data_IF_000254792140
#
_entry.id   IF_000254792140
#
_cell.length_a   1.000
_cell.length_b   1.000
_cell.length_c   1.000
_cell.angle_alpha   90.00
_cell.angle_beta   90.00
_cell.angle_gamma   90.00
#
_symmetry.space_group_name_H-M   'P 1'
#
loop_
_entity.id
_entity.type
_entity.pdbx_description
1 polymer ?
#
# COMPACT_ATOMS: atom_id res chain seq x y z
N UNK A 1 -9.20 20.31 -6.43
CA UNK A 1 -8.24 19.81 -6.89
C UNK A 1 -7.37 18.76 -5.53
N UNK A 2 -7.48 19.62 -4.96
CA UNK A 2 -7.07 18.58 -3.54
C UNK A 2 -7.58 17.19 -3.18
N UNK A 3 -8.84 17.61 -3.22
CA UNK A 3 -9.86 16.34 -2.57
C UNK A 3 -9.73 14.92 -3.79
N UNK A 4 -9.46 15.38 -4.54
CA UNK A 4 -9.85 14.58 -6.21
C UNK A 4 -8.46 13.55 -5.39
N UNK A 5 -7.17 14.04 -5.04
CA UNK A 5 -6.09 13.10 -5.04
C UNK A 5 -6.19 12.98 -3.92
N UNK A 6 -5.95 13.62 -2.82
CA UNK A 6 -5.58 12.71 -1.23
C UNK A 6 -7.34 11.98 -0.79
N UNK A 7 -8.05 12.28 -1.55
CA UNK A 7 -9.46 10.95 -0.77
C UNK A 7 -9.11 9.37 -1.20
N UNK A 8 -8.75 9.63 -2.46
CA UNK A 8 -8.74 7.93 -2.58
C UNK A 8 -7.76 7.25 -1.52
N UNK A 9 -6.34 7.65 -1.58
CA UNK A 9 -4.92 7.19 -0.62
C UNK A 9 -6.05 7.70 0.72
N UNK A 10 -6.72 8.04 1.14
CA UNK A 10 -7.22 7.97 2.70
C UNK A 10 -8.09 6.82 2.74
N UNK A 11 -8.97 6.95 1.53
CA UNK A 11 -9.86 5.59 1.67
C UNK A 11 -9.19 4.30 1.28
N UNK A 12 -7.94 3.76 0.52
CA UNK A 12 -7.54 2.97 0.61
C UNK A 12 -6.40 2.39 1.74
N UNK A 13 -6.13 3.08 2.21
CA UNK A 13 -5.51 3.03 3.63
C UNK A 13 -6.56 3.01 4.70
N UNK A 14 -7.78 3.10 4.84
CA UNK A 14 -9.07 2.43 5.91
C UNK A 14 -9.34 1.21 5.09
N UNK A 15 -9.42 0.97 3.75
CA UNK A 15 -9.53 -0.38 3.25
C UNK A 15 -8.46 -1.38 3.19
N UNK A 16 -7.16 -1.00 3.48
CA UNK A 16 -6.27 -1.75 4.09
C UNK A 16 -6.57 -1.86 5.55
N UNK A 17 -6.97 -1.38 5.92
CA UNK A 17 -6.82 -1.32 7.74
C UNK A 17 -8.45 -2.11 7.89
N UNK A 18 -9.32 -2.43 7.24
CA UNK A 18 -10.45 -2.97 7.34
C UNK A 18 -10.22 -4.77 6.78
N UNK A 19 -9.56 -4.82 5.71
CA UNK A 19 -9.55 -5.69 5.12
C UNK A 19 -8.40 -6.83 6.04
N UNK A 20 -7.68 -6.28 7.03
CA UNK A 20 -6.59 -6.74 7.80
C UNK A 20 -6.68 -6.95 8.51
N UNK A 21 -7.94 -6.27 9.68
CA UNK A 21 -8.49 -6.87 10.92
C UNK A 21 -10.16 -7.82 10.55
N UNK A 22 -10.08 -7.97 9.69
CA UNK A 22 -11.66 -9.01 9.68
C UNK A 22 -10.76 -10.18 9.85
N UNK A 23 -11.32 -10.96 10.46
CA UNK A 23 -10.28 -12.68 10.98
C UNK A 23 -10.17 -13.67 9.72
N UNK A 24 -9.70 -14.08 9.80
CA UNK A 24 -8.82 -15.60 8.71
C UNK A 24 -9.80 -17.06 8.60
N UNK A 25 -10.33 -16.96 9.68
CA UNK A 25 -10.59 -18.17 9.79
C UNK A 25 -12.33 -18.35 9.45
N UNK A 26 -12.75 -17.44 8.71
CA UNK A 26 -14.02 -17.74 7.75
C UNK A 26 -13.53 -17.65 6.42
N UNK A 27 -12.07 -17.96 6.09
CA UNK A 27 -11.93 -18.24 4.60
C UNK A 27 -11.73 -19.87 4.48
N UNK A 28 -12.40 -20.92 3.20
CA UNK A 28 -12.47 -21.84 3.37
C UNK A 28 -10.76 -22.08 2.74
N UNK A 29 -9.75 -23.04 3.67
CA UNK A 29 -8.40 -23.84 3.43
C UNK A 29 -8.81 -24.51 2.18
N UNK A 30 -7.85 -23.96 1.33
CA UNK A 30 -7.49 -25.03 0.05
C UNK A 30 -6.06 -25.19 0.55
N UNK A 31 -6.01 -26.45 0.13
CA UNK A 31 -4.04 -26.57 0.56
C UNK A 31 -3.22 -26.52 -0.90
N UNK A 32 -3.39 -25.94 -1.56
CA UNK A 32 -2.27 -25.08 -2.86
C UNK A 32 -2.83 -23.54 -2.39
N UNK A 33 -3.50 -22.94 -1.86
CA UNK A 33 -3.67 -21.42 -1.76
C UNK A 33 -2.90 -21.42 -0.58
N UNK A 34 -3.25 -22.21 0.54
CA UNK A 34 -2.17 -22.53 1.70
C UNK A 34 -0.98 -21.85 1.57
N UNK A 35 -0.11 -22.73 1.11
CA UNK A 35 1.48 -22.98 0.54
C UNK A 35 1.70 -21.38 -0.19
N UNK A 36 1.07 -20.87 -0.71
CA UNK A 36 0.58 -19.66 -1.32
C UNK A 36 0.51 -18.47 -0.31
N UNK A 37 -0.05 -18.53 0.57
CA UNK A 37 -1.09 -17.86 1.54
C UNK A 37 -1.09 -16.72 0.98
N UNK A 38 -2.74 -16.73 -0.04
CA UNK A 38 -2.82 -15.36 -0.58
C UNK A 38 -2.52 -14.09 0.12
N UNK A 39 -3.11 -14.21 1.48
CA UNK A 39 -2.44 -13.07 2.00
C UNK A 39 -1.55 -12.07 1.73
N UNK A 40 -0.08 -12.79 1.43
CA UNK A 40 0.93 -12.11 1.57
C UNK A 40 1.05 -11.47 0.27
N UNK A 41 0.45 -11.93 -1.18
CA UNK A 41 0.32 -11.53 -2.94
C UNK A 41 -1.00 -10.15 -2.11
N UNK A 42 -2.23 -10.42 -1.36
CA UNK A 42 -2.74 -9.27 -1.03
C UNK A 42 -2.18 -7.91 -0.51
N UNK A 43 -1.09 -8.24 0.61
CA UNK A 43 -0.23 -7.66 0.96
C UNK A 43 0.92 -6.72 0.02
N UNK A 44 1.14 -7.38 -1.15
CA UNK A 44 1.97 -6.67 -1.74
C UNK A 44 1.13 -5.90 -2.61
N UNK A 45 0.23 -6.62 -3.18
CA UNK A 45 -0.65 -5.45 -3.81
C UNK A 45 -0.99 -4.19 -3.27
N UNK A 46 -1.62 -4.55 -2.18
CA UNK A 46 -2.21 -3.31 -1.74
C UNK A 46 -1.70 -2.04 -1.09
N UNK A 47 -0.38 -3.01 -0.68
CA UNK A 47 0.59 -1.64 -0.32
C UNK A 47 1.21 -1.03 -1.54
N UNK A 48 1.63 -1.81 -2.97
CA UNK A 48 1.72 -1.36 -3.81
C UNK A 48 1.04 -0.06 -4.32
N UNK A 49 -0.25 -0.43 -4.56
CA UNK A 49 -1.49 0.18 -4.98
C UNK A 49 -1.19 1.76 -3.85
N UNK A 50 -1.08 1.74 -2.67
CA UNK A 50 -1.34 2.17 -1.66
C UNK A 50 -0.02 3.45 -1.96
N UNK A 51 0.95 2.61 -2.40
CA UNK A 51 1.89 3.23 -2.75
C UNK A 51 1.93 4.59 -3.94
N UNK A 52 1.40 4.14 -4.86
CA UNK A 52 1.03 4.61 -6.43
C UNK A 52 0.08 5.73 -5.77
N UNK A 53 -0.70 5.68 -5.01
CA UNK A 53 -1.80 6.85 -4.73
C UNK A 53 -1.12 7.86 -3.94
N UNK A 54 -0.27 7.18 -3.12
CA UNK A 54 0.60 8.16 -2.50
C UNK A 54 1.47 8.99 -3.20
N UNK A 55 2.11 8.18 -3.72
CA UNK A 55 2.92 9.19 -4.64
C UNK A 55 2.20 10.48 -6.13
N UNK A 56 0.95 9.32 -6.85
CA UNK A 56 0.01 10.20 -7.55
C UNK A 56 -0.54 11.77 -6.50
N UNK A 57 -0.62 11.70 -5.44
CA UNK A 57 -1.00 12.25 -4.51
C UNK A 57 0.01 13.60 -4.11
N UNK A 58 1.27 13.42 -4.11
CA UNK A 58 2.40 14.07 -3.88
C UNK A 58 2.95 15.05 -5.35
N UNK A 59 2.96 14.24 -6.09
CA UNK A 59 3.52 14.61 -7.35
C UNK A 59 2.52 15.03 -8.17
N UNK A 60 1.55 14.29 -8.58
CA UNK A 60 0.10 15.22 -9.13
C UNK A 60 -0.68 16.17 -9.06
N UNK A 61 -1.02 16.23 -7.64
CA UNK A 61 -1.70 17.34 -6.81
C UNK A 61 -0.67 18.66 -6.98
N UNK A 62 0.54 18.31 -6.68
CA UNK A 62 1.45 19.82 -6.90
C UNK A 62 1.50 20.39 -5.08
N UNK A 63 0.43 19.40 -4.80
CA UNK A 63 -0.07 19.96 -3.00
C UNK A 63 1.18 20.43 -2.25
N UNK A 64 2.03 19.99 -2.16
CA UNK A 64 3.05 19.92 -1.22
C UNK A 64 4.48 20.69 -1.75
N UNK A 65 4.82 20.86 -3.17
CA UNK A 65 6.15 21.37 -3.71
C UNK A 65 6.90 20.89 -3.42
N UNK A 66 6.95 19.68 -3.11
CA UNK A 66 7.86 18.04 -2.67
C UNK A 66 8.89 17.97 -4.23
N UNK A 67 10.01 17.66 -3.64
CA UNK A 67 10.94 17.65 -4.99
C UNK A 67 10.00 15.96 -5.28
N UNK A 68 10.66 15.64 -6.22
CA UNK A 68 10.29 13.61 -6.63
C UNK A 68 11.18 13.08 -5.73
N UNK A 69 11.96 13.21 -5.54
CA UNK A 69 13.06 12.31 -5.09
C UNK A 69 12.65 12.19 -3.14
N UNK A 70 12.09 13.17 -2.39
CA UNK A 70 11.32 13.34 -1.37
C UNK A 70 10.17 12.95 -1.27
N UNK A 71 9.05 13.06 -2.56
CA UNK A 71 7.80 12.67 -2.34
C UNK A 71 8.02 11.03 -2.61
N UNK A 72 8.78 10.20 -3.13
CA UNK A 72 8.95 9.09 -3.06
C UNK A 72 9.32 8.46 -1.83
N UNK A 73 10.83 9.57 -1.11
CA UNK A 73 11.12 8.82 0.61
C UNK A 73 9.79 8.81 1.39
N UNK A 74 9.05 10.13 0.76
CA UNK A 74 7.98 10.01 2.22
C UNK A 74 6.84 9.55 1.80
N UNK A 75 6.67 8.65 0.96
CA UNK A 75 5.77 7.55 0.31
C UNK A 75 5.71 6.23 0.87
N UNK A 76 7.54 5.89 0.60
CA UNK A 76 7.90 4.67 1.10
C UNK A 76 7.49 3.92 2.73
N UNK A 77 8.22 5.64 3.25
CA UNK A 77 8.19 5.61 4.89
C UNK A 77 6.55 5.66 5.48
N UNK A 78 5.91 6.38 4.83
CA UNK A 78 4.60 5.86 5.16
C UNK A 78 3.76 4.53 4.94
N UNK A 79 4.27 3.93 4.03
CA UNK A 79 3.53 2.42 3.68
C UNK A 79 4.39 1.53 4.70
N UNK A 80 5.77 2.07 4.62
CA UNK A 80 6.34 0.90 5.60
C UNK A 80 6.33 1.09 7.40
N UNK A 81 6.02 2.31 7.66
CA UNK A 81 5.55 2.96 9.11
C UNK A 81 3.96 1.99 9.30
N UNK A 82 2.96 2.20 7.81
CA UNK A 82 1.63 1.94 8.31
C UNK A 82 1.53 0.43 7.99
N UNK A 83 2.26 0.09 7.19
CA UNK A 83 2.60 -1.73 7.28
C UNK A 83 2.59 -2.02 8.53
N UNK A 84 3.58 -1.89 8.84
CA UNK A 84 4.57 -2.20 10.58
C UNK A 84 3.13 -1.49 11.74
N UNK A 85 2.50 -0.82 11.38
CA UNK A 85 1.52 -0.40 12.47
C UNK A 85 0.38 -1.64 12.07
N UNK A 86 -0.32 -1.59 10.97
CA UNK A 86 -1.27 -2.81 10.66
C UNK A 86 -1.11 -3.99 11.30
N UNK A 87 0.73 -4.61 11.08
CA UNK A 87 1.06 -5.97 11.51
C UNK A 87 0.63 -5.77 13.56
N UNK A 88 1.18 -4.45 14.07
CA UNK A 88 0.83 -4.63 15.16
C UNK A 88 -0.79 -4.57 16.03
N UNK A 89 -1.25 -3.81 15.15
CA UNK A 89 -2.51 -3.68 15.37
C UNK A 89 -3.14 -5.27 15.24
N UNK A 90 -2.79 -6.16 14.29
CA UNK A 90 -3.29 -7.56 13.97
C UNK A 90 -3.05 -8.35 15.03
N UNK A 91 -1.74 -8.13 15.81
CA UNK A 91 -0.90 -8.45 16.91
C UNK A 91 -1.53 -8.26 18.38
N UNK A 92 -2.11 -7.26 18.88
CA UNK A 92 -2.25 -6.18 19.48
C UNK A 92 -3.61 -6.23 19.69
N UNK A 93 -4.59 -5.93 18.75
CA UNK A 93 -5.77 -5.17 19.10
C UNK A 93 -7.05 -6.07 18.18
N UNK A 94 -6.75 -6.76 17.16
CA UNK A 94 -7.69 -7.53 16.76
C UNK A 94 -7.69 -8.69 17.08
N UNK A 95 -9.03 -9.29 17.20
CA UNK A 95 -9.50 -10.86 17.68
C UNK A 95 -9.11 -11.69 16.80
N UNK A 96 -8.83 -12.74 16.66
CA UNK A 96 -8.37 -13.70 15.93
C UNK A 96 -7.83 -13.48 14.99
N UNK A 97 -6.81 -12.33 14.85
CA UNK A 97 -5.40 -12.17 14.05
C UNK A 97 -4.36 -12.06 15.05
N UNK A 98 -3.42 -12.60 14.26
CA UNK A 98 -1.85 -12.44 14.32
C UNK A 98 -1.13 -11.74 13.47
N UNK A 99 -0.99 -10.74 14.33
CA UNK A 99 0.15 -9.95 13.23
C UNK A 99 1.88 -10.53 12.67
N UNK A 100 2.20 -10.81 10.99
CA UNK A 100 3.33 -11.36 11.11
C UNK A 100 4.55 -10.72 10.62
N UNK A 101 5.13 -10.68 10.80
CA UNK A 101 6.77 -10.03 10.46
C UNK A 101 7.44 -9.74 8.89
N UNK A 102 6.55 -11.36 8.08
CA UNK A 102 6.89 -11.59 6.69
C UNK A 102 5.84 -11.05 6.24
N UNK A 103 4.44 -10.57 6.73
CA UNK A 103 3.45 -9.88 6.08
C UNK A 103 4.02 -8.32 5.97
N UNK A 104 4.59 -7.45 7.34
CA UNK A 104 5.59 -6.29 7.08
C UNK A 104 6.54 -6.27 5.79
N UNK A 105 7.12 -7.40 5.78
CA UNK A 105 8.15 -7.60 4.89
C UNK A 105 7.65 -7.28 3.46
N UNK A 106 6.00 -8.38 3.49
CA UNK A 106 5.44 -8.28 1.89
C UNK A 106 4.90 -6.69 1.71
N UNK A 107 4.11 -6.14 2.54
CA UNK A 107 4.08 -4.84 2.60
C UNK A 107 5.18 -3.59 2.32
N UNK A 108 5.97 -3.96 2.53
CA UNK A 108 7.81 -3.02 2.15
C UNK A 108 7.55 -3.55 0.52
N UNK A 109 7.93 -4.81 0.03
CA UNK A 109 8.12 -5.25 -1.16
C UNK A 109 7.07 -4.31 -2.02
N UNK A 110 5.67 -4.44 -1.61
CA UNK A 110 4.79 -4.05 -2.42
C UNK A 110 4.78 -2.51 -2.71
N UNK A 111 5.35 -2.15 -1.45
CA UNK A 111 5.17 -0.55 -1.83
C UNK A 111 6.42 0.19 -2.48
N UNK A 112 7.68 -1.01 -2.48
CA UNK A 112 8.75 -0.94 -3.51
C UNK A 112 8.57 -0.62 -5.38
N UNK A 113 7.61 -2.00 -5.43
CA UNK A 113 6.94 -2.57 -6.73
C UNK A 113 6.00 -1.32 -6.85
N UNK A 114 4.89 -0.82 -6.20
CA UNK A 114 4.11 0.25 -6.33
C UNK A 114 5.25 1.69 -7.05
N UNK A 115 6.29 1.56 -6.42
CA UNK A 115 7.08 3.03 -6.88
C UNK A 115 7.60 2.85 -8.33
N UNK A 116 7.86 1.49 -8.43
CA UNK A 116 9.20 0.97 -9.58
C UNK A 116 7.54 1.10 -10.66
N UNK A 117 6.54 0.49 -10.28
CA UNK A 117 5.32 0.39 -11.40
C UNK A 117 5.00 2.15 -11.54
N UNK A 118 4.73 3.01 -10.56
CA UNK A 118 4.56 4.10 -10.75
C UNK A 118 5.45 5.35 -11.86
N UNK A 119 6.48 4.97 -11.52
CA UNK A 119 7.94 5.55 -12.49
C UNK A 119 7.95 4.98 -13.81
N UNK A 120 7.19 3.73 -14.25
CA UNK A 120 7.48 2.60 -15.10
C UNK A 120 5.99 3.47 -16.71
N UNK A 121 4.75 3.59 -16.00
CA UNK A 121 3.79 3.21 -16.20
C UNK A 121 3.01 4.83 -16.25
N UNK A 122 3.18 5.28 -15.33
CA UNK A 122 1.82 6.60 -14.80
C UNK A 122 3.12 7.96 -15.29
N UNK A 123 4.56 8.01 -15.29
CA UNK A 123 4.97 9.06 -15.16
C UNK A 123 5.19 9.64 -16.41
N UNK A 124 5.56 8.28 -17.54
CA UNK A 124 5.93 7.95 -18.35
C UNK A 124 4.31 8.12 -19.45
N UNK A 125 3.42 8.27 -19.12
CA UNK A 125 2.06 8.83 -20.09
C UNK A 125 1.92 9.81 -19.49
N UNK A 126 2.15 10.36 -18.22
CA UNK A 126 2.02 11.55 -17.99
C UNK A 126 3.52 12.98 -18.58
N UNK A 127 4.33 12.37 -19.33
CA UNK A 127 5.37 13.30 -20.21
C UNK A 127 4.77 12.88 -21.40
N UNK A 128 3.72 11.88 -21.77
CA UNK A 128 3.87 11.61 -23.50
C UNK A 128 2.70 12.55 -23.61
N UNK A 129 1.40 12.72 -22.31
CA UNK A 129 0.42 13.72 -22.40
C UNK A 129 0.83 15.54 -23.15
N UNK A 130 2.32 15.64 -22.41
CA UNK A 130 2.46 17.34 -22.27
C UNK A 130 3.60 17.76 -23.60
N UNK A 131 3.84 16.51 -24.46
CA UNK A 131 4.32 16.65 -25.49
C UNK A 131 3.22 16.71 -26.82
#
# INVERSE_FOLDING_TARGET
MFLRYHLPTLLWALFILTICAVPGDRIPKLSFLEWLKPDKIVHLLVFGMLCILLLRSFLDANALNLSEKNAIIIALSICIVYGALVEFLQYSVFINRSGDVRDAIANSIGAFLGWWAYNRFFKKQKKKLKA
#
